data_IF_581386836881
#
_entry.id   IF_581386836881
#
_cell.length_a   1.000
_cell.length_b   1.000
_cell.length_c   1.000
_cell.angle_alpha   90.00
_cell.angle_beta   90.00
_cell.angle_gamma   90.00
#
_symmetry.space_group_name_H-M   'P 1'
#
loop_
_entity.id
_entity.type
_entity.pdbx_description
1 polymer ?
#
# COMPACT_ATOMS: atom_id res chain seq x y z
N UNK A 1 -48.30 -17.78 6.54
CA UNK A 1 -47.50 -17.27 7.10
C UNK A 1 -45.53 -17.73 7.41
N UNK A 2 -45.08 -17.23 6.81
CA UNK A 2 -43.52 -17.03 6.86
C UNK A 2 -42.74 -18.31 7.62
N UNK A 3 -41.70 -18.94 7.53
CA UNK A 3 -40.59 -18.52 6.49
C UNK A 3 -39.91 -19.20 6.09
N UNK A 4 -39.64 -18.96 4.87
CA UNK A 4 -38.47 -19.31 4.09
C UNK A 4 -36.98 -19.10 5.02
N UNK A 5 -36.53 -20.80 5.13
CA UNK A 5 -35.07 -20.28 5.72
C UNK A 5 -33.98 -20.41 4.52
N UNK A 6 -33.55 -19.21 4.38
CA UNK A 6 -32.66 -19.36 3.36
C UNK A 6 -31.35 -19.54 3.81
N UNK A 7 -30.71 -20.61 3.34
CA UNK A 7 -29.17 -20.95 3.87
C UNK A 7 -28.40 -19.83 3.48
N UNK A 8 -28.20 -18.84 4.17
CA UNK A 8 -26.88 -17.85 4.03
C UNK A 8 -25.40 -18.85 3.98
N UNK A 9 -25.16 -19.68 2.95
CA UNK A 9 -23.62 -20.08 2.38
C UNK A 9 -22.94 -18.36 2.76
N UNK A 10 -22.45 -17.92 3.83
CA UNK A 10 -21.44 -17.15 3.94
C UNK A 10 -19.96 -17.91 3.81
N UNK A 11 -19.78 -17.87 2.26
CA UNK A 11 -18.36 -18.02 2.33
C UNK A 11 -17.07 -17.34 3.13
N UNK A 12 -17.11 -18.12 4.10
CA UNK A 12 -16.33 -17.66 5.12
C UNK A 12 -15.07 -18.29 4.84
N UNK A 13 -14.38 -17.62 3.88
CA UNK A 13 -12.76 -17.53 3.45
C UNK A 13 -12.11 -16.74 4.63
N UNK A 14 -12.36 -17.50 5.71
CA UNK A 14 -11.34 -16.74 6.79
C UNK A 14 -9.89 -17.26 6.52
N UNK A 15 -9.08 -17.19 5.56
CA UNK A 15 -8.12 -17.65 5.35
C UNK A 15 -7.65 -16.85 3.57
N UNK A 16 -7.44 -15.69 4.02
CA UNK A 16 -5.68 -14.89 3.87
C UNK A 16 -5.54 -14.12 5.15
N UNK A 17 -3.84 -14.64 5.27
CA UNK A 17 -3.12 -13.66 6.24
C UNK A 17 -2.36 -13.54 4.52
N UNK A 18 -2.72 -12.08 4.64
CA UNK A 18 -1.39 -11.15 3.77
C UNK A 18 -1.62 -10.80 2.30
N UNK A 19 -2.39 -9.64 2.64
CA UNK A 19 -2.18 -8.59 1.61
C UNK A 19 -1.42 -7.82 2.33
N UNK A 20 0.08 -8.24 2.73
CA UNK A 20 0.79 -6.63 3.09
C UNK A 20 0.99 -6.30 2.00
N UNK A 21 1.77 -5.19 1.91
CA UNK A 21 2.60 -4.16 0.72
C UNK A 21 3.42 -4.80 -0.32
N UNK A 22 2.75 -4.45 -1.49
CA UNK A 22 3.26 -5.19 -2.74
C UNK A 22 4.98 -4.69 -3.15
N UNK A 23 5.04 -3.69 -2.16
CA UNK A 23 6.38 -2.92 -2.10
C UNK A 23 7.32 -2.98 -1.05
N UNK A 24 6.93 -3.74 -0.16
CA UNK A 24 8.01 -4.45 0.37
C UNK A 24 7.35 -3.55 2.41
N UNK A 25 7.80 -4.25 3.02
CA UNK A 25 6.75 -4.18 4.60
C UNK A 25 6.66 -2.70 5.22
N UNK A 26 7.65 -1.59 4.19
CA UNK A 26 7.30 -0.15 4.98
C UNK A 26 5.99 0.76 4.23
N UNK A 27 5.81 -0.14 2.66
CA UNK A 27 4.53 0.59 2.43
C UNK A 27 3.39 0.94 3.32
N UNK A 28 2.54 1.86 2.69
CA UNK A 28 1.81 2.41 3.50
C UNK A 28 0.64 2.62 2.63
N UNK A 29 -0.99 2.49 2.74
CA UNK A 29 -2.09 2.63 1.73
C UNK A 29 -2.79 3.56 1.99
N UNK A 30 -2.61 4.61 3.01
CA UNK A 30 -3.33 5.56 4.03
C UNK A 30 -2.43 6.68 5.12
N UNK A 31 -2.65 7.84 4.82
CA UNK A 31 -1.90 8.34 6.22
C UNK A 31 -2.47 8.49 7.40
N UNK A 32 -3.62 7.63 7.53
CA UNK A 32 -3.98 7.95 9.26
C UNK A 32 -3.24 7.87 9.89
N UNK A 33 -3.16 9.02 11.07
CA UNK A 33 -1.86 8.53 12.27
C UNK A 33 -0.70 8.84 11.91
N UNK A 34 -0.42 8.83 10.41
CA UNK A 34 0.71 9.14 10.23
C UNK A 34 0.97 10.55 10.35
N UNK A 35 2.62 11.19 10.59
CA UNK A 35 2.57 12.44 10.26
C UNK A 35 3.00 12.76 8.59
N UNK A 36 2.99 14.51 8.51
CA UNK A 36 3.49 14.72 7.64
C UNK A 36 4.20 14.19 6.74
N UNK A 37 4.77 13.78 5.53
CA UNK A 37 5.83 13.78 4.93
C UNK A 37 5.75 12.90 3.78
N UNK A 38 7.00 11.78 2.83
CA UNK A 38 6.81 11.70 1.93
C UNK A 38 6.78 9.53 2.55
N UNK A 39 6.45 8.89 1.62
CA UNK A 39 5.99 7.52 2.19
C UNK A 39 6.34 6.39 1.04
N UNK A 40 6.38 5.50 0.99
CA UNK A 40 6.85 4.36 0.19
C UNK A 40 5.21 3.95 -0.03
N UNK A 41 4.77 3.62 -1.42
CA UNK A 41 3.23 3.46 -1.57
C UNK A 41 3.19 2.06 -1.45
N UNK A 42 2.41 1.29 -1.16
CA UNK A 42 1.71 0.18 -0.67
C UNK A 42 2.08 -0.90 -2.35
N UNK A 43 1.71 -0.11 -3.05
CA UNK A 43 1.39 -0.43 -4.62
C UNK A 43 2.39 -1.20 -5.82
N UNK A 44 2.97 0.63 -5.66
CA UNK A 44 3.73 0.77 -6.49
C UNK A 44 5.37 1.53 -6.47
N UNK A 45 6.49 0.65 -6.73
CA UNK A 45 7.34 1.44 -6.25
C UNK A 45 8.12 3.12 -7.55
N UNK A 46 7.83 2.63 -8.77
CA UNK A 46 7.83 4.15 -9.32
C UNK A 46 6.81 5.18 -8.83
N UNK A 47 6.48 5.21 -7.79
CA UNK A 47 5.45 6.17 -6.99
C UNK A 47 6.19 6.33 -5.51
N UNK A 48 5.73 7.24 -5.09
CA UNK A 48 5.47 7.25 -3.46
C UNK A 48 4.22 8.45 -3.47
N UNK A 49 4.01 8.09 -1.57
CA UNK A 49 2.85 9.22 -1.26
C UNK A 49 3.67 10.48 0.17
N UNK A 50 2.51 11.48 -0.54
CA UNK A 50 2.71 12.76 0.46
C UNK A 50 1.43 12.66 1.22
N UNK A 51 2.02 12.61 2.76
CA UNK A 51 1.07 12.58 4.20
C UNK A 51 1.19 13.94 4.63
N UNK A 52 -0.37 14.89 4.38
CA UNK A 52 0.14 15.88 4.71
C UNK A 52 -1.58 16.48 5.41
N UNK A 53 -1.90 16.47 6.91
CA UNK A 53 -3.09 16.33 7.12
C UNK A 53 -3.58 15.15 7.22
N UNK A 54 -3.00 14.22 7.39
CA UNK A 54 -3.70 12.31 7.01
C UNK A 54 -3.97 12.27 5.97
N UNK A 55 -4.39 13.14 5.02
CA UNK A 55 -4.77 13.14 3.67
C UNK A 55 -3.53 12.73 2.61
N UNK A 56 -3.65 11.58 2.26
CA UNK A 56 -3.06 11.06 0.89
C UNK A 56 -3.00 11.56 -0.31
N UNK A 57 -1.94 12.02 -0.72
CA UNK A 57 -1.41 12.80 -2.38
C UNK A 57 -0.43 11.30 -3.11
N UNK A 58 -0.52 10.74 -4.08
CA UNK A 58 0.48 9.93 -4.63
C UNK A 58 1.59 11.09 -5.97
N UNK A 59 2.36 10.70 -5.96
CA UNK A 59 3.17 11.67 -7.07
C UNK A 59 3.94 10.37 -8.08
N UNK A 60 4.00 10.07 -8.94
CA UNK A 60 4.72 9.68 -10.28
C UNK A 60 6.07 10.16 -10.06
N UNK A 61 7.40 8.97 -10.06
CA UNK A 61 8.80 9.56 -10.51
C UNK A 61 9.11 9.26 -12.08
N UNK A 62 10.33 10.05 -12.55
CA UNK A 62 10.47 9.56 -13.73
C UNK A 62 10.95 8.56 -13.94
N UNK A 63 10.55 7.60 -14.63
CA UNK A 63 11.48 6.02 -15.55
C UNK A 63 12.88 6.73 -15.23
N UNK A 64 14.15 5.80 -15.02
CA UNK A 64 13.83 4.62 -14.92
C UNK A 64 13.54 4.24 -12.77
N UNK A 65 13.04 5.84 -12.53
CA UNK A 65 13.28 5.94 -10.78
C UNK A 65 12.48 5.52 -9.79
N UNK A 66 12.78 4.53 -8.54
CA UNK A 66 11.94 3.87 -7.59
C UNK A 66 12.22 4.66 -6.97
N UNK A 67 11.47 4.33 -5.45
CA UNK A 67 11.00 5.30 -4.24
C UNK A 67 12.09 4.63 -3.63
N UNK A 68 13.15 5.14 -2.90
CA UNK A 68 13.84 4.48 -1.56
C UNK A 68 13.24 4.97 -0.21
N UNK A 69 12.75 4.23 -0.02
CA UNK A 69 12.04 5.50 2.20
C UNK A 69 13.26 5.27 2.65
N UNK A 70 14.22 5.05 2.98
CA UNK A 70 15.25 5.36 3.86
C UNK A 70 16.01 6.90 3.23
N UNK A 71 16.26 6.52 2.19
CA UNK A 71 16.86 7.49 1.06
C UNK A 71 15.86 8.81 0.94
N UNK A 72 14.56 8.64 1.11
CA UNK A 72 13.15 9.79 0.70
C UNK A 72 13.29 10.04 -0.14
N UNK A 73 13.71 9.95 -1.61
CA UNK A 73 14.23 10.27 -2.60
C UNK A 73 13.84 8.97 -3.86
N UNK A 74 13.69 9.04 -5.08
CA UNK A 74 13.93 8.34 -6.24
C UNK A 74 15.34 7.75 -6.66
N UNK A 75 15.57 6.61 -6.87
CA UNK A 75 16.92 5.89 -6.68
C UNK A 75 16.66 4.96 -7.97
N UNK A 76 17.67 4.89 -8.75
CA UNK A 76 18.02 3.30 -9.86
C UNK A 76 17.64 1.83 -9.04
N UNK A 77 17.86 1.70 -8.03
CA UNK A 77 18.05 0.36 -7.09
C UNK A 77 17.56 0.80 -5.80
N UNK A 78 16.39 0.15 -5.50
CA UNK A 78 15.93 0.81 -3.58
C UNK A 78 16.12 -0.38 -2.65
N UNK A 79 16.01 0.01 -1.42
CA UNK A 79 17.19 -0.82 -0.79
C UNK A 79 15.57 -1.06 0.02
N UNK A 80 14.29 -0.66 -0.02
CA UNK A 80 13.21 -0.65 0.85
C UNK A 80 11.56 -1.22 -0.20
N UNK A 81 12.31 -0.95 -1.29
CA UNK A 81 11.10 -0.81 -2.38
C UNK A 81 11.19 -2.44 -3.47
N UNK A 82 10.69 -3.47 -2.70
CA UNK A 82 11.03 -4.50 -3.29
C UNK A 82 9.48 -4.83 -4.23
N UNK A 83 8.86 -5.18 -5.69
CA UNK A 83 8.19 -5.73 -5.64
C UNK A 83 7.97 -7.11 -5.56
N UNK A 84 7.07 -7.79 -4.86
CA UNK A 84 6.90 -9.00 -4.40
C UNK A 84 5.93 -9.72 -5.40
N UNK A 85 6.83 -10.69 -6.25
CA UNK A 85 6.09 -11.43 -7.50
C UNK A 85 5.34 -12.98 -6.87
#
# INVERSE_FOLDING_TARGET
MMKKLTIGLQVAIASMRRYGCLTGRSGISDCKGLSNGDYQDCFSCEKYVICINERYYQEHLPPPLVWDDTEKQGVTVSTTCETVE
#
